data_IF_192261605228
#
_entry.id   IF_192261605228
#
_cell.length_a   1.000
_cell.length_b   1.000
_cell.length_c   1.000
_cell.angle_alpha   90.00
_cell.angle_beta   90.00
_cell.angle_gamma   90.00
#
_symmetry.space_group_name_H-M   'P 1'
#
loop_
_entity.id
_entity.type
_entity.pdbx_description
1 polymer ?
#
# COMPACT_ATOMS: atom_id res chain seq x y z
N UNK A 1 -19.34 -3.01 -1.71
CA UNK A 1 -18.01 -2.58 -2.27
C UNK A 1 -17.80 -2.10 -2.94
N UNK A 2 -16.43 -1.02 -1.99
CA UNK A 2 -16.05 0.33 -3.07
C UNK A 2 -14.59 0.34 -3.21
N UNK A 3 -14.60 1.19 -4.61
CA UNK A 3 -13.06 0.95 -4.70
C UNK A 3 -12.86 2.33 -4.62
N UNK A 4 -11.76 3.38 -4.21
CA UNK A 4 -11.69 4.46 -4.58
C UNK A 4 -11.38 5.08 -5.70
N UNK A 5 -10.57 4.25 -6.42
CA UNK A 5 -9.77 4.76 -7.83
C UNK A 5 -8.68 5.32 -7.23
N UNK A 6 -8.40 6.76 -8.26
CA UNK A 6 -7.51 7.30 -7.65
C UNK A 6 -8.05 8.81 -7.05
N UNK A 7 -8.92 8.98 -6.93
CA UNK A 7 -9.31 10.60 -7.11
C UNK A 7 -10.65 10.55 -6.20
N UNK A 8 -11.70 8.98 -5.73
CA UNK A 8 -11.87 8.82 -4.90
C UNK A 8 -12.31 9.27 -3.42
N UNK A 9 -13.25 10.00 -2.36
CA UNK A 9 -13.33 9.99 -1.46
C UNK A 9 -14.75 9.91 -1.17
N UNK A 10 -14.72 10.04 0.38
CA UNK A 10 -15.97 10.08 0.91
C UNK A 10 -15.80 11.56 1.89
N UNK A 11 -17.10 12.32 1.90
CA UNK A 11 -17.55 13.21 2.79
C UNK A 11 -18.80 13.62 3.33
N UNK A 12 -18.32 14.37 4.01
CA UNK A 12 -20.13 14.97 4.29
C UNK A 12 -20.47 15.92 3.69
N UNK A 13 -19.86 16.31 3.12
CA UNK A 13 -20.67 17.99 1.87
C UNK A 13 -20.61 17.19 0.65
N UNK A 14 -21.69 17.55 0.01
CA UNK A 14 -21.85 17.11 -1.50
C UNK A 14 -20.90 18.49 -2.35
N UNK A 15 -20.36 17.83 -3.60
CA UNK A 15 -19.82 18.57 -4.35
C UNK A 15 -20.55 17.99 -5.50
N UNK A 16 -19.92 19.14 -6.77
CA UNK A 16 -20.33 18.78 -7.84
C UNK A 16 -19.94 16.94 -8.45
N UNK A 17 -18.85 16.29 -7.81
CA UNK A 17 -18.11 15.50 -8.09
C UNK A 17 -19.52 14.36 -7.44
N UNK A 18 -20.02 14.40 -6.78
CA UNK A 18 -20.84 13.42 -5.72
C UNK A 18 -21.54 12.84 -6.87
N UNK A 19 -20.96 11.06 -6.46
CA UNK A 19 -21.45 10.41 -7.45
C UNK A 19 -22.80 9.59 -6.61
N UNK A 20 -22.52 9.23 -5.11
CA UNK A 20 -23.49 8.26 -4.58
C UNK A 20 -23.54 8.86 -3.10
N UNK A 21 -24.92 9.03 -2.75
CA UNK A 21 -25.19 10.00 -1.54
C UNK A 21 -25.68 8.76 -0.71
N UNK A 22 -25.57 8.51 0.33
CA UNK A 22 -25.69 7.27 1.58
C UNK A 22 -26.54 8.73 3.02
N UNK A 23 -27.68 8.44 2.69
CA UNK A 23 -28.73 8.86 3.74
C UNK A 23 -28.86 8.19 5.05
N UNK A 24 -28.71 8.61 6.47
CA UNK A 24 -28.99 7.70 7.78
C UNK A 24 -30.17 8.10 8.16
N UNK A 25 -30.70 6.73 8.88
CA UNK A 25 -32.02 7.76 9.62
C UNK A 25 -31.89 9.10 10.58
N UNK A 26 -30.98 9.26 11.28
CA UNK A 26 -30.52 10.47 11.67
C UNK A 26 -30.06 11.58 11.10
N UNK A 27 -30.79 12.03 10.07
CA UNK A 27 -30.33 13.16 9.05
C UNK A 27 -28.93 12.94 8.39
N UNK A 28 -28.19 11.93 9.24
CA UNK A 28 -26.56 12.01 8.80
C UNK A 28 -26.56 11.68 7.24
N UNK A 29 -25.15 12.16 7.02
CA UNK A 29 -25.67 12.28 5.52
C UNK A 29 -23.53 12.44 4.84
N UNK A 30 -23.78 11.00 3.84
CA UNK A 30 -22.35 11.11 3.30
C UNK A 30 -22.10 10.82 1.91
N UNK A 31 -21.63 11.53 1.25
CA UNK A 31 -21.30 11.62 -0.36
C UNK A 31 -20.18 11.27 -0.60
N UNK A 32 -19.98 9.74 -2.03
CA UNK A 32 -18.35 9.37 -2.27
C UNK A 32 -18.64 10.44 -4.01
N UNK A 33 -17.46 11.61 -3.49
CA UNK A 33 -17.01 12.29 -4.62
C UNK A 33 -15.95 11.57 -5.38
N UNK A 34 -15.90 11.62 -6.73
CA UNK A 34 -14.88 10.97 -7.86
C UNK A 34 -14.75 11.86 -9.12
N UNK A 35 -13.77 13.13 -9.09
CA UNK A 35 -13.67 13.69 -10.15
C UNK A 35 -13.58 12.63 -11.16
N UNK A 36 -12.40 11.65 -11.23
CA UNK A 36 -12.39 10.92 -12.52
C UNK A 36 -13.04 9.90 -12.98
N UNK A 37 -13.97 9.68 -11.82
CA UNK A 37 -14.94 8.55 -12.21
C UNK A 37 -14.05 7.17 -12.20
N UNK A 38 -13.44 7.02 -11.55
CA UNK A 38 -12.84 6.12 -11.92
C UNK A 38 -13.17 4.94 -10.70
N UNK A 39 -13.36 4.98 -9.70
CA UNK A 39 -14.16 4.42 -8.23
C UNK A 39 -15.27 3.16 -8.57
N UNK A 40 -15.36 2.77 -8.13
CA UNK A 40 -16.80 1.69 -8.04
C UNK A 40 -17.51 1.42 -6.77
N UNK A 41 -18.56 1.23 -7.28
CA UNK A 41 -19.84 0.73 -5.85
C UNK A 41 -20.50 -0.49 -6.43
N UNK A 42 -20.62 -1.20 -5.83
CA UNK A 42 -21.25 -2.36 -6.18
C UNK A 42 -21.49 -3.41 -4.44
N UNK A 43 -23.28 -2.94 -4.45
CA UNK A 43 -23.77 -3.65 -3.36
C UNK A 43 -23.54 -5.42 -3.76
N UNK A 44 -23.52 -6.11 -2.41
CA UNK A 44 -22.94 -7.15 -2.19
C UNK A 44 -23.27 -8.19 -1.34
N UNK A 45 -23.49 -9.08 -1.51
CA UNK A 45 -24.30 -10.11 0.11
C UNK A 45 -23.26 -10.31 0.80
N UNK A 46 -24.00 -11.10 1.80
CA UNK A 46 -22.59 -11.07 3.24
C UNK A 46 -21.90 -12.22 2.47
N UNK A 47 -22.50 -13.73 1.62
CA UNK A 47 -21.52 -14.69 1.34
C UNK A 47 -20.43 -13.60 0.38
N UNK A 48 -20.63 -13.02 -0.54
CA UNK A 48 -19.25 -12.45 -1.21
C UNK A 48 -18.57 -11.69 -0.42
N UNK A 49 -18.91 -10.87 0.77
CA UNK A 49 -18.04 -10.33 1.76
C UNK A 49 -17.12 -11.59 2.52
N UNK A 50 -17.60 -12.58 2.95
CA UNK A 50 -16.89 -13.73 2.97
C UNK A 50 -15.77 -14.43 2.54
N UNK A 51 -16.27 -14.56 1.13
CA UNK A 51 -15.69 -14.70 -0.01
C UNK A 51 -14.02 -14.02 -0.15
N UNK A 52 -14.28 -12.89 -0.39
CA UNK A 52 -13.67 -11.82 -0.76
C UNK A 52 -12.46 -11.35 0.44
N UNK A 53 -13.41 -11.75 1.66
CA UNK A 53 -11.93 -11.68 2.67
C UNK A 53 -11.50 -12.88 3.32
N UNK A 54 -11.53 -14.00 2.68
CA UNK A 54 -10.61 -15.32 2.16
C UNK A 54 -9.82 -15.51 1.60
N UNK A 55 -10.11 -14.40 0.55
CA UNK A 55 -9.09 -14.10 -0.76
C UNK A 55 -8.17 -13.58 -0.26
N UNK A 56 -8.08 -12.72 0.43
CA UNK A 56 -6.55 -12.08 1.35
C UNK A 56 -5.81 -12.68 1.74
N UNK A 57 -4.92 -12.09 1.81
CA UNK A 57 -3.73 -12.82 3.13
C UNK A 57 -3.82 -11.96 4.34
N UNK A 58 -3.14 -12.23 4.51
CA UNK A 58 -3.08 -11.77 6.53
C UNK A 58 -2.77 -9.93 6.40
N UNK A 59 -3.69 -9.73 7.07
CA UNK A 59 -3.44 -8.10 7.39
C UNK A 59 -2.02 -7.64 7.96
N UNK A 60 -1.32 -7.00 7.01
CA UNK A 60 -0.45 -6.60 7.93
C UNK A 60 -0.23 -5.37 9.01
N UNK A 61 -1.36 -4.71 9.21
CA UNK A 61 -1.05 -3.64 10.15
C UNK A 61 -2.22 -4.33 11.42
N UNK A 62 -3.11 -4.98 11.04
CA UNK A 62 -3.74 -5.57 12.09
C UNK A 62 -3.90 -6.83 13.13
N UNK A 63 -3.76 -7.50 11.43
CA UNK A 63 -2.85 -8.96 12.39
C UNK A 63 -1.74 -9.56 11.48
N UNK A 64 -0.61 -9.04 11.58
CA UNK A 64 0.41 -9.86 10.96
C UNK A 64 1.11 -10.82 11.00
N UNK A 65 1.43 -11.76 9.98
CA UNK A 65 1.86 -13.26 10.40
C UNK A 65 3.05 -13.40 11.04
N UNK A 66 3.35 -14.37 11.58
CA UNK A 66 4.75 -15.24 12.33
C UNK A 66 5.47 -15.13 10.95
N UNK A 67 7.15 -14.25 11.69
CA UNK A 67 7.54 -14.56 10.32
C UNK A 67 7.96 -15.89 9.80
N UNK A 68 7.61 -16.89 10.11
CA UNK A 68 7.76 -17.77 9.42
C UNK A 68 6.89 -18.13 8.85
N UNK A 69 5.76 -18.05 9.06
CA UNK A 69 4.59 -17.83 8.06
C UNK A 69 4.69 -16.62 7.19
N UNK A 70 4.89 -15.63 7.24
CA UNK A 70 5.27 -14.65 6.00
C UNK A 70 6.39 -15.06 5.26
N UNK A 71 7.65 -15.86 5.63
CA UNK A 71 8.62 -16.20 4.57
C UNK A 71 8.06 -17.70 3.71
N UNK A 72 7.22 -18.38 4.29
CA UNK A 72 6.63 -19.30 3.80
C UNK A 72 5.74 -18.87 2.92
N UNK A 73 4.83 -18.02 2.76
CA UNK A 73 3.67 -17.01 1.83
C UNK A 73 4.53 -17.03 0.35
N UNK A 74 5.63 -15.96 0.96
CA UNK A 74 6.83 -15.23 0.00
C UNK A 74 7.40 -16.16 -0.94
N UNK A 75 8.09 -17.45 -0.03
CA UNK A 75 8.43 -18.61 -1.06
C UNK A 75 7.64 -19.56 -1.86
N UNK A 76 6.11 -19.33 -1.77
CA UNK A 76 5.45 -20.05 -2.55
C UNK A 76 5.48 -19.09 -4.11
N UNK A 77 5.83 -18.09 -4.14
CA UNK A 77 5.87 -17.36 -5.72
C UNK A 77 8.10 -17.22 -5.77
N UNK A 78 9.12 -17.93 -5.12
CA UNK A 78 10.07 -18.05 -5.52
C UNK A 78 10.21 -17.75 -7.04
N UNK A 79 9.67 -17.58 -8.19
CA UNK A 79 10.07 -17.34 -9.33
C UNK A 79 9.53 -15.62 -9.59
N UNK A 80 8.65 -15.19 -8.97
CA UNK A 80 8.29 -13.91 -9.05
C UNK A 80 9.27 -12.64 -8.74
N UNK A 81 9.61 -11.79 -9.00
CA UNK A 81 9.65 -10.59 -8.76
C UNK A 81 9.58 -9.99 -7.43
N UNK A 82 10.06 -9.55 -6.40
CA UNK A 82 9.57 -9.21 -4.91
C UNK A 82 8.49 -7.92 -4.69
N UNK A 83 8.98 -7.00 -5.91
CA UNK A 83 7.54 -6.03 -6.07
C UNK A 83 6.01 -6.91 -6.25
N UNK A 84 6.43 -7.23 -7.05
CA UNK A 84 4.82 -8.34 -7.71
C UNK A 84 4.33 -9.13 -6.48
N UNK A 85 4.66 -9.61 -6.05
CA UNK A 85 4.97 -10.40 -4.83
C UNK A 85 4.26 -9.44 -3.26
N UNK A 86 4.92 -8.43 -3.15
CA UNK A 86 4.66 -7.42 -2.11
C UNK A 86 2.86 -6.64 -2.69
N UNK A 87 3.17 -6.86 -3.72
CA UNK A 87 1.58 -5.80 -4.21
C UNK A 87 0.45 -6.95 -4.48
N UNK A 88 0.60 -7.73 -4.40
CA UNK A 88 -0.61 -9.22 -4.37
C UNK A 88 -1.46 -9.49 -3.06
N UNK A 89 -2.21 -8.56 -2.82
CA UNK A 89 -3.27 -8.79 -1.82
C UNK A 89 -3.76 -10.07 -1.11
N UNK A 90 -3.25 -10.95 -2.14
CA UNK A 90 -3.72 -12.72 -2.27
C UNK A 90 -2.61 -13.07 -0.96
N UNK A 91 -1.37 -12.75 -1.31
CA UNK A 91 -0.02 -13.52 0.03
C UNK A 91 -0.09 -12.58 1.20
N UNK A 92 -0.09 -11.26 0.79
CA UNK A 92 -0.06 -10.52 2.39
C UNK A 92 -1.14 -9.24 1.71
N UNK A 93 -1.77 -8.49 2.65
CA UNK A 93 -2.88 -7.47 2.61
C UNK A 93 -2.08 -6.12 3.37
N UNK A 94 -2.50 -5.09 2.99
CA UNK A 94 -2.39 -3.90 3.42
C UNK A 94 -1.51 -3.02 2.81
N UNK A 95 -0.47 -3.67 2.17
CA UNK A 95 0.68 -3.38 1.64
C UNK A 95 0.31 -2.31 0.25
N UNK A 96 0.83 -1.46 0.35
CA UNK A 96 0.51 -0.66 -1.26
C UNK A 96 1.88 0.16 -2.15
N UNK A 97 1.56 0.47 -2.72
CA UNK A 97 2.80 1.06 -3.95
C UNK A 97 4.22 1.93 -2.57
N UNK A 98 3.36 2.56 -1.74
CA UNK A 98 4.25 3.80 -0.88
C UNK A 98 5.16 2.84 0.12
N UNK A 99 4.43 2.23 0.89
CA UNK A 99 5.03 1.00 1.80
C UNK A 99 5.72 0.13 0.78
N UNK A 100 5.53 -0.63 -0.46
CA UNK A 100 6.58 -1.45 -1.36
C UNK A 100 7.41 -0.54 -1.47
N UNK A 101 8.11 0.91 -1.80
CA UNK A 101 9.04 1.34 -1.94
C UNK A 101 9.96 2.06 -0.68
N UNK A 102 9.14 2.06 0.09
CA UNK A 102 10.07 2.81 1.46
C UNK A 102 10.71 1.07 2.21
N UNK A 103 9.39 0.32 2.28
CA UNK A 103 10.18 -1.40 3.04
C UNK A 103 11.27 -1.58 2.54
N UNK A 104 11.28 -1.58 0.86
CA UNK A 104 12.55 -1.89 0.40
C UNK A 104 13.89 -1.42 0.27
N UNK A 105 13.81 0.23 0.40
CA UNK A 105 14.82 1.07 0.76
C UNK A 105 15.22 0.50 1.94
N UNK A 106 14.42 0.47 3.51
CA UNK A 106 14.53 -0.35 4.62
C UNK A 106 15.74 -1.27 4.74
N UNK A 107 14.98 -2.55 4.17
CA UNK A 107 15.84 -4.29 3.93
C UNK A 107 16.39 -3.49 3.07
N UNK A 108 16.98 -2.79 2.35
CA UNK A 108 17.64 -2.77 1.48
C UNK A 108 18.04 -3.68 -0.27
N UNK A 109 16.67 -4.49 -0.42
CA UNK A 109 16.75 -5.15 -1.25
C UNK A 109 15.98 -4.55 -2.40
N UNK A 110 16.77 -4.82 -3.59
CA UNK A 110 16.65 -4.53 -5.11
C UNK A 110 14.98 -4.83 -5.37
N UNK A 111 14.82 -3.46 -5.91
CA UNK A 111 13.22 -3.77 -6.60
C UNK A 111 12.99 -4.96 -7.53
N UNK A 112 13.96 -4.77 -8.30
CA UNK A 112 14.31 -6.02 -9.56
C UNK A 112 14.25 -7.45 -9.03
N UNK A 113 14.78 -7.35 -7.83
CA UNK A 113 15.24 -8.92 -7.08
C UNK A 113 14.01 -9.71 -7.55
N UNK A 114 13.76 -11.52 -7.42
CA UNK A 114 13.31 -12.41 -7.39
C UNK A 114 13.27 -12.80 -5.98
N UNK A 115 12.28 -13.28 -5.63
CA UNK A 115 12.06 -14.02 -4.19
C UNK A 115 13.28 -15.11 -4.01
N UNK A 116 13.30 -16.19 -4.88
CA UNK A 116 14.24 -16.97 -4.52
C UNK A 116 15.64 -16.21 -4.06
N UNK A 117 16.15 -15.13 -4.69
CA UNK A 117 17.20 -14.42 -4.30
C UNK A 117 17.53 -13.58 -3.38
N UNK A 118 16.26 -14.23 -2.36
CA UNK A 118 16.06 -13.27 -1.20
C UNK A 118 16.81 -14.17 -0.19
N UNK A 119 17.35 -14.50 1.21
CA UNK A 119 17.65 -15.12 1.74
C UNK A 119 16.75 -15.39 3.04
N UNK A 120 15.90 -16.16 3.99
CA UNK A 120 14.97 -15.96 4.83
C UNK A 120 15.49 -14.92 5.77
N UNK A 121 16.82 -14.48 6.26
CA UNK A 121 17.31 -13.73 6.70
C UNK A 121 16.63 -12.19 6.21
N UNK A 122 16.91 -12.14 4.59
CA UNK A 122 16.49 -10.91 4.09
C UNK A 122 14.96 -10.59 4.26
N UNK A 123 14.22 -11.83 3.87
CA UNK A 123 12.85 -11.69 4.54
C UNK A 123 12.37 -11.42 5.03
N UNK A 124 12.86 -11.60 6.67
CA UNK A 124 12.78 -11.20 7.79
C UNK A 124 12.93 -9.66 8.21
N UNK A 125 14.06 -9.09 7.81
CA UNK A 125 14.19 -7.68 7.40
C UNK A 125 12.91 -7.10 6.49
N UNK A 126 12.59 -7.87 5.85
CA UNK A 126 12.02 -6.93 5.46
C UNK A 126 10.74 -7.39 5.49
N UNK A 127 10.09 -8.14 6.16
CA UNK A 127 8.94 -8.14 7.26
C UNK A 127 8.88 -7.03 8.15
N UNK A 128 9.95 -7.01 9.19
CA UNK A 128 10.24 -6.06 10.00
C UNK A 128 10.24 -4.39 9.44
N UNK A 129 10.84 -4.55 8.02
CA UNK A 129 10.40 -3.02 7.64
C UNK A 129 9.21 -3.24 6.79
N UNK A 130 8.23 -4.02 6.49
CA UNK A 130 6.90 -3.70 6.21
C UNK A 130 6.19 -3.11 7.79
N UNK A 131 5.93 -3.71 8.60
CA UNK A 131 6.00 -3.30 9.81
C UNK A 131 6.14 -1.77 10.40
N UNK A 132 7.15 -1.77 10.51
CA UNK A 132 7.66 -0.36 10.63
C UNK A 132 6.76 0.59 9.97
N UNK A 133 7.48 0.47 8.46
CA UNK A 133 6.67 1.80 7.87
C UNK A 133 5.03 1.65 7.88
N UNK A 134 4.14 0.46 7.86
CA UNK A 134 2.86 0.51 7.83
C UNK A 134 2.40 1.11 9.13
N UNK A 135 3.11 0.79 10.33
CA UNK A 135 2.44 1.75 11.97
C UNK A 135 3.29 2.96 12.06
N UNK A 136 3.95 3.47 11.06
CA UNK A 136 4.20 4.63 11.35
C UNK A 136 3.37 5.75 10.40
N UNK A 137 3.18 5.24 9.03
CA UNK A 137 2.27 5.43 8.21
C UNK A 137 0.76 5.89 9.10
N UNK A 138 0.49 4.87 9.87
CA UNK A 138 -0.80 4.34 10.47
C UNK A 138 -0.88 5.54 11.45
N UNK A 139 0.46 5.88 12.69
CA UNK A 139 -0.02 6.82 13.36
C UNK A 139 0.24 8.24 12.94
N UNK A 140 1.00 8.41 11.93
CA UNK A 140 0.80 9.60 10.94
C UNK A 140 -0.65 9.89 9.96
N UNK A 141 -1.64 9.17 10.46
CA UNK A 141 -3.08 9.34 9.92
C UNK A 141 -3.12 9.11 8.32
N UNK A 142 -1.74 8.09 8.16
CA UNK A 142 -1.30 8.11 6.20
C UNK A 142 -0.93 9.03 5.12
N UNK A 143 -1.04 8.29 3.92
CA UNK A 143 -0.03 9.69 2.94
C UNK A 143 -0.82 10.03 2.54
N UNK A 144 -1.21 11.75 3.15
CA UNK A 144 -1.44 12.56 1.67
C UNK A 144 -0.71 12.42 0.42
N UNK A 145 -1.15 11.79 -0.43
CA UNK A 145 -0.48 11.84 -1.94
C UNK A 145 -1.95 12.69 -2.24
N UNK A 146 -1.33 13.95 -2.97
CA UNK A 146 -2.13 14.64 -3.37
C UNK A 146 -3.92 14.69 -3.43
N UNK A 147 -3.95 13.57 -3.42
CA UNK A 147 -5.57 13.22 -3.97
C UNK A 147 -6.43 12.38 -2.46
N UNK A 148 -5.33 12.12 -1.46
CA UNK A 148 -6.21 11.85 -0.05
C UNK A 148 -6.45 12.40 0.93
N UNK A 149 -7.75 12.11 1.17
CA UNK A 149 -8.09 13.29 2.77
C UNK A 149 -8.98 12.54 3.36
N UNK A 150 -8.54 12.46 4.66
CA UNK A 150 -9.33 11.87 5.93
C UNK A 150 -10.97 12.61 5.68
N UNK A 151 -11.61 11.70 6.15
CA UNK A 151 -13.16 12.23 5.77
C UNK A 151 -13.48 13.41 6.35
N UNK A 152 -12.66 14.05 7.53
CA UNK A 152 -12.77 15.63 7.52
C UNK A 152 -11.92 16.66 6.87
N UNK A 153 -11.60 16.27 5.37
CA UNK A 153 -10.61 16.74 4.49
C UNK A 153 -9.17 17.82 5.23
N UNK A 154 -8.71 16.90 6.49
CA UNK A 154 -7.68 16.66 6.18
C UNK A 154 -6.21 16.22 6.06
N UNK A 155 -5.42 16.15 5.80
CA UNK A 155 -4.26 15.71 5.10
C UNK A 155 -3.68 15.16 6.44
N UNK A 156 -3.02 13.28 5.88
CA UNK A 156 -2.21 12.94 6.68
C UNK A 156 -1.08 13.71 6.38
N UNK A 157 -0.18 13.41 7.59
CA UNK A 157 1.52 14.06 7.28
C UNK A 157 2.35 13.06 7.03
N UNK A 158 2.26 11.65 6.83
CA UNK A 158 3.12 10.49 6.38
C UNK A 158 4.12 11.32 5.62
N UNK A 159 3.90 11.42 4.69
CA UNK A 159 4.38 12.23 3.12
C UNK A 159 5.79 12.76 3.99
N UNK A 160 5.56 13.50 4.79
CA UNK A 160 6.81 14.64 5.05
C UNK A 160 8.16 13.76 5.95
N UNK A 161 7.78 12.04 6.40
CA UNK A 161 8.25 10.83 6.69
C UNK A 161 8.63 10.01 5.87
N UNK A 162 8.54 9.99 4.48
CA UNK A 162 8.75 9.53 3.69
C UNK A 162 10.43 9.85 3.23
N UNK A 163 11.19 8.52 2.93
CA UNK A 163 12.26 8.29 2.79
C UNK A 163 12.83 8.37 0.57
N UNK A 164 12.36 7.63 0.47
CA UNK A 164 12.31 7.83 -1.17
C UNK A 164 10.79 8.01 -1.80
N UNK A 165 9.68 7.64 -1.23
CA UNK A 165 8.60 7.84 -2.75
C UNK A 165 8.11 9.29 -2.36
N UNK A 166 8.38 9.53 -3.62
CA UNK A 166 7.89 11.26 -4.15
C UNK A 166 9.06 11.95 -4.07
N UNK A 167 10.15 11.21 -3.30
CA UNK A 167 11.38 12.23 -2.77
C UNK A 167 12.66 12.18 -4.53
N UNK A 168 13.37 13.37 -4.17
CA UNK A 168 14.61 13.09 -5.28
C UNK A 168 15.91 12.65 -4.85
N UNK A 169 15.89 12.75 -3.16
CA UNK A 169 17.13 12.42 -2.64
C UNK A 169 16.61 11.33 -1.68
N UNK A 170 17.20 10.10 -1.00
CA UNK A 170 17.00 9.76 0.39
C UNK A 170 17.59 10.47 1.60
N UNK A 171 17.90 10.55 2.62
CA UNK A 171 18.28 10.99 3.55
C UNK A 171 19.70 10.61 3.53
N UNK A 172 20.52 9.92 2.92
CA UNK A 172 21.89 9.82 2.62
C UNK A 172 22.52 11.10 1.40
N UNK A 173 21.38 11.54 0.46
CA UNK A 173 21.74 12.62 -0.39
C UNK A 173 21.52 11.62 -2.00
N UNK A 174 21.77 10.26 -1.85
CA UNK A 174 21.42 9.54 -2.77
C UNK A 174 20.30 10.09 -3.86
N UNK A 175 20.21 9.85 -5.33
CA UNK A 175 19.60 10.11 -5.95
C UNK A 175 18.91 8.82 -5.88
N UNK A 176 17.52 9.78 -6.10
CA UNK A 176 16.23 8.35 -6.12
C UNK A 176 15.75 8.14 -7.04
N UNK A 177 15.60 6.46 -7.91
CA UNK A 177 15.24 6.30 -9.28
C UNK A 177 13.89 5.91 -9.22
N UNK A 178 12.88 6.87 -10.10
CA UNK A 178 11.61 6.41 -10.49
C UNK A 178 11.68 5.89 -11.68
N UNK A 179 11.47 4.11 -11.35
CA UNK A 179 11.35 2.92 -12.63
C UNK A 179 10.07 2.34 -12.40
N UNK A 180 9.55 1.96 -13.53
CA UNK A 180 8.47 1.05 -13.58
C UNK A 180 8.92 -0.34 -13.12
N UNK A 181 8.42 -1.26 -12.24
CA UNK A 181 8.68 -2.47 -11.75
C UNK A 181 8.05 -3.66 -12.65
N UNK A 182 8.05 -4.67 -12.46
CA UNK A 182 7.27 -6.03 -12.75
C UNK A 182 5.84 -5.69 -12.60
N UNK A 183 5.74 -5.09 -11.78
CA UNK A 183 4.11 -5.01 -11.08
C UNK A 183 3.12 -3.94 -11.57
N UNK A 184 4.01 -3.56 -12.75
CA UNK A 184 3.67 -2.16 -13.53
C UNK A 184 3.06 -0.96 -12.76
N UNK A 185 3.76 -1.06 -11.88
CA UNK A 185 3.65 0.72 -10.59
C UNK A 185 5.33 0.83 -10.66
N UNK A 186 5.27 2.32 -10.90
CA UNK A 186 6.85 3.58 -10.50
C UNK A 186 7.14 3.00 -9.03
N UNK A 187 7.93 2.49 -9.05
CA UNK A 187 8.53 2.05 -8.03
C UNK A 187 10.01 3.45 -8.14
N UNK A 188 10.09 3.64 -6.13
CA UNK A 188 11.09 4.50 -6.01
C UNK A 188 12.34 4.00 -5.39
N UNK A 189 13.25 3.93 -5.67
CA UNK A 189 14.16 3.08 -4.86
C UNK A 189 15.98 3.91 -5.39
N UNK A 190 16.93 3.44 -4.47
CA UNK A 190 18.27 3.79 -4.57
C UNK A 190 19.53 2.95 -4.80
N UNK A 191 19.78 3.04 -6.01
CA UNK A 191 20.63 2.20 -6.35
C UNK A 191 22.12 1.72 -5.48
N UNK A 192 22.87 2.85 -4.78
CA UNK A 192 23.63 2.77 -4.03
C UNK A 192 23.44 2.01 -2.84
N UNK A 193 22.05 1.96 -2.47
CA UNK A 193 21.56 1.16 -1.37
C UNK A 193 20.95 0.02 -1.24
N UNK A 194 20.14 -0.13 -2.07
CA UNK A 194 19.44 -1.61 -2.49
C UNK A 194 19.74 -2.78 -3.41
N UNK A 195 20.89 -3.37 -2.83
CA UNK A 195 22.17 -4.28 -3.61
C UNK A 195 21.70 -5.50 -3.30
N UNK A 196 20.82 -5.71 -2.53
CA UNK A 196 20.38 -7.32 -2.12
C UNK A 196 19.46 -7.97 -3.04
N UNK A 197 19.41 -9.10 -3.34
CA UNK A 197 18.80 -9.83 -4.83
C UNK A 197 19.63 -9.46 -6.06
N UNK A 198 20.56 -8.99 -5.85
CA UNK A 198 21.30 -8.59 -7.70
C UNK A 198 21.96 -9.69 -7.92
#
# INVERSE_FOLDING_TARGET
FNTLGMTGNWTRKKSDFSRIGIYFNDNDKVYFNDTRNFGTFQLKTRSDLERKLKSLGPDMLSSPPSTSDFILRLRKRNSKNICSVLMDQSIISGVGNYIKAECLWYSRINPHALVKDLTDENLEVLQKAILYVINKSYAEQGASIKDYYTFDNESGSAVDGFVVYGKAKDYNGHNVIKQQTLDKRTTHWVKERQVIGV
#
